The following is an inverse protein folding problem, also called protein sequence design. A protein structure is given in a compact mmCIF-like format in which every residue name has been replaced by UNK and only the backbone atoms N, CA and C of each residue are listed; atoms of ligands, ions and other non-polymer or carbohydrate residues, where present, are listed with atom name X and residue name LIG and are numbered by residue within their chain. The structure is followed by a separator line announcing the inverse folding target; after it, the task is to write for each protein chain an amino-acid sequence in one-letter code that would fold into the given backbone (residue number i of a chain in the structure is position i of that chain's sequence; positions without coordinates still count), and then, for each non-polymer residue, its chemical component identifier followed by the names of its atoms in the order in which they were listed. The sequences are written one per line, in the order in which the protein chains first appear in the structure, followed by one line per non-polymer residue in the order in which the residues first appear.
data_IF_087208839272
#
_entry.id   IF_087208839272
#
_cell.length_a   1.000
_cell.length_b   1.000
_cell.length_c   1.000
_cell.angle_alpha   90.00
_cell.angle_beta   90.00
_cell.angle_gamma   90.00
#
_symmetry.space_group_name_H-M   'P 1'
#
loop_
_entity.id
_entity.type
_entity.pdbx_description
1 polymer ?
#
# COMPACT_ATOMS: atom_id res chain seq x y z
N UNK A 1 -6.11 -32.27 -41.56
CA UNK A 1 -6.59 -31.65 -42.46
C UNK A 1 -6.98 -32.01 -43.58
N UNK A 2 -8.39 -31.48 -44.25
CA UNK A 2 -9.33 -31.62 -44.67
C UNK A 2 -8.84 -32.10 -46.58
N UNK A 3 -7.90 -30.88 -46.83
CA UNK A 3 -7.48 -31.01 -48.46
C UNK A 3 -8.47 -30.50 -49.10
N UNK A 4 -8.98 -29.66 -48.74
CA UNK A 4 -10.61 -29.20 -49.90
C UNK A 4 -9.88 -27.33 -50.49
N UNK A 5 -8.48 -27.36 -50.66
CA UNK A 5 -8.13 -26.01 -51.14
C UNK A 5 -6.68 -26.23 -51.65
N UNK A 6 -6.61 -25.83 -52.64
CA UNK A 6 -5.14 -25.33 -53.15
C UNK A 6 -4.53 -23.73 -52.87
N UNK A 7 -3.88 -23.94 -52.20
CA UNK A 7 -2.71 -22.54 -51.84
C UNK A 7 -2.35 -22.55 -53.06
N UNK A 8 -2.18 -20.89 -53.54
CA UNK A 8 -2.14 -20.01 -54.51
C UNK A 8 -1.11 -19.47 -54.23
N UNK A 9 0.35 -19.55 -55.35
CA UNK A 9 2.30 -19.55 -55.02
C UNK A 9 1.90 -18.02 -54.94
N UNK A 10 1.34 -16.70 -55.04
CA UNK A 10 1.42 -15.55 -55.00
C UNK A 10 1.15 -15.00 -53.98
N UNK A 11 2.08 -14.31 -53.26
CA UNK A 11 1.62 -13.71 -51.81
C UNK A 11 2.01 -11.96 -52.13
N UNK A 12 1.25 -11.01 -51.69
CA UNK A 12 1.20 -9.87 -51.68
C UNK A 12 1.29 -8.97 -49.90
N UNK A 13 2.64 -8.65 -50.04
CA UNK A 13 3.04 -8.65 -48.75
C UNK A 13 3.55 -6.69 -48.52
N UNK A 14 2.55 -5.72 -48.48
CA UNK A 14 2.89 -4.26 -48.57
C UNK A 14 3.78 -3.77 -47.39
N UNK A 15 4.71 -3.85 -46.88
CA UNK A 15 5.91 -3.09 -45.32
C UNK A 15 5.92 -1.87 -45.68
N UNK A 16 4.85 -1.40 -45.12
CA UNK A 16 5.43 0.33 -44.97
C UNK A 16 6.56 0.24 -43.48
N UNK A 17 7.00 -0.36 -42.91
CA UNK A 17 7.36 -0.01 -41.91
C UNK A 17 8.98 -0.06 -42.00
N UNK A 18 9.76 1.20 -41.46
CA UNK A 18 10.77 1.34 -41.58
C UNK A 18 11.94 0.98 -40.23
N UNK A 19 11.23 -0.20 -39.67
CA UNK A 19 12.18 -0.96 -38.66
C UNK A 19 13.01 -0.82 -38.57
N UNK A 20 13.80 -0.30 -37.79
CA UNK A 20 15.38 -0.24 -37.39
C UNK A 20 15.40 -0.63 -36.04
N UNK A 21 16.37 -2.06 -35.90
CA UNK A 21 16.40 -2.87 -34.50
C UNK A 21 16.99 -2.29 -33.18
N UNK A 22 16.70 -1.66 -32.49
CA UNK A 22 16.83 -1.24 -31.45
C UNK A 22 18.06 -1.83 -30.65
N UNK A 23 19.18 -1.12 -30.55
CA UNK A 23 20.67 -1.76 -30.15
C UNK A 23 20.68 -1.21 -28.96
N UNK A 24 20.96 -1.91 -27.96
CA UNK A 24 21.12 -1.42 -26.33
C UNK A 24 22.72 -2.19 -25.87
N UNK A 25 23.55 -0.83 -26.27
CA UNK A 25 24.94 -1.19 -25.07
C UNK A 25 25.14 -2.25 -24.01
N UNK A 26 25.79 -3.02 -24.24
CA UNK A 26 26.09 -4.30 -23.25
C UNK A 26 27.30 -4.42 -22.76
N UNK A 27 26.76 -3.68 -21.25
CA UNK A 27 27.86 -3.36 -20.32
C UNK A 27 27.76 -4.65 -19.18
N UNK A 28 28.28 -5.89 -19.33
CA UNK A 28 28.07 -7.00 -18.84
C UNK A 28 28.82 -6.59 -16.79
N UNK A 29 29.71 -5.36 -16.61
CA UNK A 29 29.88 -5.28 -15.35
C UNK A 29 28.99 -4.61 -15.07
N UNK A 30 28.02 -3.19 -15.48
CA UNK A 30 27.06 -2.47 -15.01
C UNK A 30 25.96 -3.70 -14.68
N UNK A 31 25.82 -4.50 -15.45
CA UNK A 31 24.80 -5.95 -15.13
C UNK A 31 24.98 -6.41 -14.05
N UNK A 32 26.49 -6.71 -13.34
CA UNK A 32 26.77 -7.85 -12.28
C UNK A 32 26.62 -6.66 -10.95
N UNK A 33 26.79 -5.86 -11.22
CA UNK A 33 26.75 -4.76 -9.77
C UNK A 33 25.33 -4.39 -9.89
N UNK A 34 24.50 -4.44 -10.87
CA UNK A 34 23.05 -4.28 -10.57
C UNK A 34 22.19 -5.41 -9.77
N UNK A 35 22.87 -6.27 -10.31
CA UNK A 35 22.09 -7.45 -9.93
C UNK A 35 22.52 -8.19 -8.75
N UNK A 36 24.10 -7.81 -8.62
CA UNK A 36 24.82 -8.30 -7.51
C UNK A 36 25.60 -9.59 -7.87
N UNK A 37 25.56 -9.98 -8.80
CA UNK A 37 26.41 -11.11 -9.19
C UNK A 37 27.56 -11.36 -9.77
N UNK A 38 28.52 -12.38 -9.94
CA UNK A 38 29.49 -12.45 -10.92
C UNK A 38 29.20 -13.33 -12.17
N UNK A 39 28.57 -12.92 -13.11
CA UNK A 39 28.10 -14.03 -14.55
C UNK A 39 29.00 -13.15 -15.49
N UNK A 40 29.78 -14.23 -16.02
CA UNK A 40 30.49 -13.75 -16.74
C UNK A 40 30.28 -13.02 -18.20
N UNK A 41 31.05 -11.95 -18.96
CA UNK A 41 30.25 -11.74 -19.73
C UNK A 41 30.01 -13.00 -20.78
N UNK A 42 30.66 -13.97 -21.15
CA UNK A 42 30.07 -14.50 -22.06
C UNK A 42 28.58 -15.65 -22.20
N UNK A 43 28.91 -15.63 -20.41
CA UNK A 43 27.18 -16.36 -20.23
C UNK A 43 26.35 -15.39 -20.03
N UNK A 44 26.40 -14.05 -19.65
CA UNK A 44 25.63 -13.28 -20.50
C UNK A 44 24.77 -13.16 -21.54
N UNK A 45 25.89 -12.88 -22.95
CA UNK A 45 25.61 -13.09 -24.08
C UNK A 45 24.99 -14.29 -24.76
N UNK A 46 25.41 -15.44 -24.04
CA UNK A 46 24.98 -16.84 -23.98
C UNK A 46 23.53 -16.93 -24.18
N UNK A 47 22.58 -16.46 -23.08
CA UNK A 47 21.78 -16.46 -22.47
C UNK A 47 20.77 -15.48 -23.55
N UNK A 48 21.16 -14.27 -23.59
CA UNK A 48 20.72 -13.18 -24.15
C UNK A 48 20.44 -13.93 -25.79
N UNK A 49 21.57 -14.45 -26.48
CA UNK A 49 21.05 -15.44 -27.49
C UNK A 49 20.67 -16.34 -27.74
N UNK A 50 19.95 -17.41 -26.60
CA UNK A 50 19.06 -18.67 -26.82
C UNK A 50 17.32 -17.70 -26.51
N UNK A 51 17.55 -16.35 -26.06
CA UNK A 51 16.27 -15.27 -25.99
C UNK A 51 16.29 -14.76 -27.32
N UNK A 52 17.16 -14.98 -28.25
CA UNK A 52 16.83 -14.42 -29.75
C UNK A 52 17.34 -13.30 -29.98
N UNK A 53 18.05 -12.18 -29.00
CA UNK A 53 19.19 -11.50 -28.68
C UNK A 53 20.10 -11.36 -29.90
N UNK A 54 20.56 -10.56 -30.84
CA UNK A 54 21.47 -10.64 -31.62
C UNK A 54 22.67 -9.56 -30.90
N UNK A 55 23.74 -9.96 -31.07
CA UNK A 55 25.29 -9.42 -30.39
C UNK A 55 26.19 -8.62 -31.55
N UNK A 56 26.47 -7.94 -31.86
CA UNK A 56 27.55 -7.21 -32.26
C UNK A 56 28.22 -6.08 -31.61
N UNK A 57 29.65 -5.92 -31.61
CA UNK A 57 30.44 -4.73 -31.63
C UNK A 57 29.96 -4.06 -30.03
N UNK A 58 29.92 -5.08 -29.25
CA UNK A 58 29.26 -4.55 -27.55
C UNK A 58 28.19 -4.14 -27.35
N UNK A 59 27.14 -4.05 -28.39
CA UNK A 59 25.70 -4.00 -28.53
C UNK A 59 24.76 -4.71 -28.75
N UNK A 60 23.53 -5.23 -27.73
CA UNK A 60 22.53 -6.35 -27.96
C UNK A 60 21.71 -5.57 -29.01
N UNK A 61 21.54 -6.61 -30.06
CA UNK A 61 20.27 -6.27 -31.01
C UNK A 61 19.13 -7.16 -30.34
N UNK A 62 17.87 -6.07 -30.57
CA UNK A 62 16.95 -6.44 -29.61
C UNK A 62 15.55 -7.35 -30.97
N UNK A 63 15.53 -7.91 -30.43
CA UNK A 63 14.72 -8.82 -31.56
C UNK A 63 13.21 -8.01 -31.58
N UNK A 64 12.69 -8.23 -32.82
CA UNK A 64 11.34 -6.83 -33.41
C UNK A 64 10.28 -7.32 -31.99
N UNK A 65 10.16 -8.71 -31.94
CA UNK A 65 8.68 -9.26 -30.96
C UNK A 65 9.17 -8.53 -29.59
N UNK A 66 10.13 -7.76 -29.01
CA UNK A 66 10.73 -7.65 -27.43
C UNK A 66 10.61 -6.18 -27.55
N UNK A 67 9.27 -5.48 -27.43
CA UNK A 67 8.86 -3.85 -27.54
C UNK A 67 8.84 -3.56 -25.80
N UNK A 68 9.45 -4.31 -24.97
CA UNK A 68 9.47 -4.00 -23.55
C UNK A 68 11.00 -3.50 -23.46
N UNK A 69 12.04 -3.64 -24.27
CA UNK A 69 13.67 -3.77 -24.28
C UNK A 69 13.89 -2.18 -24.64
N UNK A 70 14.27 -1.54 -24.28
CA UNK A 70 14.94 -0.07 -24.03
C UNK A 70 15.86 0.18 -23.03
N UNK A 71 16.29 -0.19 -21.86
CA UNK A 71 17.37 0.57 -21.35
C UNK A 71 18.27 -0.74 -20.67
N UNK A 72 19.48 -0.65 -20.17
CA UNK A 72 20.09 -1.69 -19.75
C UNK A 72 20.22 -2.52 -18.69
N UNK A 73 18.48 -2.04 -17.99
CA UNK A 73 18.06 -2.44 -16.52
C UNK A 73 17.00 -3.92 -16.83
N UNK A 74 16.43 -3.91 -18.56
CA UNK A 74 16.02 -4.60 -19.23
C UNK A 74 17.02 -6.05 -19.74
N UNK A 75 18.06 -5.50 -20.27
CA UNK A 75 18.72 -7.10 -20.13
C UNK A 75 19.40 -7.40 -19.18
N UNK A 76 19.45 -6.95 -17.75
CA UNK A 76 20.03 -7.35 -16.64
C UNK A 76 18.48 -8.28 -15.53
N UNK A 77 17.61 -7.85 -16.41
CA UNK A 77 16.13 -8.73 -15.77
C UNK A 77 16.21 -9.86 -16.96
N UNK A 78 16.43 -9.79 -18.37
CA UNK A 78 16.51 -10.89 -19.04
C UNK A 78 17.70 -11.89 -18.42
N UNK A 79 18.70 -11.69 -17.97
CA UNK A 79 20.08 -12.07 -17.85
C UNK A 79 19.84 -12.88 -16.16
N UNK A 80 19.11 -12.24 -15.30
CA UNK A 80 18.78 -13.05 -14.03
C UNK A 80 17.78 -13.58 -14.13
N UNK A 81 16.59 -14.04 -15.00
CA UNK A 81 15.49 -14.73 -15.26
C UNK A 81 15.54 -15.74 -15.57
N UNK A 82 16.71 -15.88 -17.30
CA UNK A 82 17.64 -17.16 -17.71
C UNK A 82 18.86 -17.76 -16.35
N UNK A 83 19.62 -17.05 -16.32
CA UNK A 83 20.43 -17.42 -15.16
C UNK A 83 20.12 -17.87 -13.81
N UNK A 84 18.77 -17.22 -13.48
CA UNK A 84 17.71 -17.78 -12.25
C UNK A 84 18.03 -17.07 -10.92
N UNK A 85 17.30 -16.21 -10.56
CA UNK A 85 16.90 -15.57 -9.53
C UNK A 85 17.88 -16.03 -8.22
N UNK A 86 17.63 -17.85 -7.47
CA UNK A 86 17.91 -18.57 -6.85
C UNK A 86 19.63 -18.47 -6.67
N UNK A 87 20.32 -18.42 -8.08
CA UNK A 87 21.27 -18.65 -8.33
C UNK A 87 22.23 -17.10 -7.87
N UNK A 88 21.19 -15.53 -7.79
CA UNK A 88 21.84 -14.20 -7.18
C UNK A 88 22.15 -14.40 -5.63
N UNK A 89 23.01 -14.02 -5.03
CA UNK A 89 23.29 -14.08 -3.99
C UNK A 89 22.63 -12.84 -2.66
N UNK A 90 21.76 -13.78 -2.35
CA UNK A 90 21.43 -12.56 -1.14
C UNK A 90 22.02 -11.82 -0.49
N UNK A 91 21.95 -10.91 -0.27
CA UNK A 91 23.10 -9.48 0.67
C UNK A 91 22.10 -8.68 1.31
N UNK A 92 22.91 -8.01 2.10
CA UNK A 92 22.11 -7.37 3.29
C UNK A 92 22.82 -5.66 2.64
N UNK A 93 22.35 -5.21 2.11
CA UNK A 93 22.64 -3.58 1.90
C UNK A 93 23.27 -2.97 2.97
N UNK A 94 24.40 -2.55 2.96
CA UNK A 94 24.71 -1.51 3.87
C UNK A 94 24.71 -0.15 4.31
N UNK A 95 23.64 -0.16 4.90
CA UNK A 95 23.05 1.15 5.30
C UNK A 95 23.93 1.76 6.14
N UNK A 96 24.04 3.48 5.76
CA UNK A 96 24.85 4.11 6.55
C UNK A 96 23.43 5.08 7.74
N UNK A 97 22.62 4.79 7.50
CA UNK A 97 21.76 5.46 8.75
C UNK A 97 21.77 4.48 9.51
N UNK A 98 20.93 4.58 10.39
CA UNK A 98 20.61 3.88 11.45
C UNK A 98 18.55 4.53 11.96
N UNK A 99 17.79 3.43 11.87
CA UNK A 99 16.58 3.73 11.82
C UNK A 99 16.09 4.07 13.53
N UNK A 100 15.65 4.68 13.86
CA UNK A 100 14.72 4.92 15.48
C UNK A 100 13.40 5.49 15.05
N UNK A 101 12.57 4.84 16.34
CA UNK A 101 11.68 5.45 16.54
C UNK A 101 11.29 7.01 17.15
N UNK A 102 10.25 7.52 15.99
CA UNK A 102 10.27 8.88 16.74
C UNK A 102 9.52 9.38 17.74
N UNK A 103 9.48 10.08 18.23
CA UNK A 103 8.76 10.96 20.30
C UNK A 103 7.62 10.33 19.95
N UNK A 104 6.64 11.02 18.59
CA UNK A 104 5.26 10.05 17.99
C UNK A 104 4.95 8.61 18.08
N UNK A 105 5.69 8.27 17.47
CA UNK A 105 5.81 6.40 17.51
C UNK A 105 5.34 6.38 19.15
N UNK A 106 6.65 6.50 19.85
CA UNK A 106 7.32 6.18 21.39
C UNK A 106 6.06 6.66 22.00
N UNK A 107 5.38 7.78 21.98
CA UNK A 107 4.03 7.90 22.38
C UNK A 107 2.90 7.29 22.34
N UNK A 108 2.74 6.90 20.97
CA UNK A 108 1.69 6.04 20.50
C UNK A 108 1.70 4.43 21.32
N UNK A 109 2.90 4.39 21.18
CA UNK A 109 3.16 2.64 22.41
C UNK A 109 3.07 3.23 23.33
N UNK A 110 3.28 3.64 24.29
CA UNK A 110 2.87 4.47 25.66
C UNK A 110 1.37 4.17 25.44
N UNK A 111 0.70 4.95 25.27
CA UNK A 111 -1.17 5.28 25.18
C UNK A 111 -1.88 3.90 24.89
N UNK A 112 -1.31 2.56 23.99
CA UNK A 112 -1.57 1.53 23.81
C UNK A 112 -1.19 0.83 24.95
N UNK A 113 -0.39 0.57 25.45
CA UNK A 113 -0.04 -0.34 26.78
C UNK A 113 -0.60 0.20 27.92
N UNK A 114 -0.89 1.63 28.03
CA UNK A 114 -1.38 2.12 29.12
C UNK A 114 -3.08 1.77 28.74
N UNK A 115 -3.93 2.31 27.85
CA UNK A 115 -5.44 1.60 27.46
C UNK A 115 -5.25 0.02 28.16
N UNK A 116 -4.34 -0.63 27.61
CA UNK A 116 -4.33 -2.12 27.35
C UNK A 116 -4.17 -2.61 29.03
N UNK A 117 -3.06 -1.72 29.58
CA UNK A 117 -3.32 -2.36 31.33
C UNK A 117 -4.39 -1.58 32.50
N UNK A 118 -5.21 -0.68 31.46
CA UNK A 118 -6.71 -0.72 32.37
C UNK A 118 -7.88 -1.04 32.12
N UNK A 119 -7.36 -2.33 30.73
CA UNK A 119 -8.80 -3.26 30.49
C UNK A 119 -9.27 -2.95 29.64
N UNK A 120 -9.01 -1.97 28.76
CA UNK A 120 -9.45 -1.68 27.32
C UNK A 120 -8.91 -2.58 26.02
N UNK A 121 -9.92 -2.84 25.11
CA UNK A 121 -9.40 -3.31 24.04
C UNK A 121 -9.48 -2.49 22.82
N UNK A 122 -8.03 -2.48 22.14
CA UNK A 122 -8.11 -2.17 20.98
C UNK A 122 -9.06 -2.26 19.73
N UNK A 123 -9.59 -1.94 19.11
CA UNK A 123 -10.66 -1.61 17.55
C UNK A 123 -9.89 -1.18 16.67
N UNK A 124 -10.28 -1.35 15.68
CA UNK A 124 -10.08 -0.86 14.26
C UNK A 124 -11.47 -0.71 13.83
N UNK A 125 -11.81 1.12 13.31
CA UNK A 125 -12.75 0.96 12.88
C UNK A 125 -12.48 1.19 11.09
N UNK A 126 -13.71 1.25 10.33
CA UNK A 126 -13.45 2.24 9.04
C UNK A 126 -13.28 3.21 9.43
N UNK A 127 -12.73 4.04 8.04
CA UNK A 127 -12.54 5.65 8.31
C UNK A 127 -14.01 6.00 7.68
N UNK A 128 -14.87 5.08 6.91
CA UNK A 128 -15.83 5.54 6.00
C UNK A 128 -16.84 5.09 6.68
N UNK A 129 -17.62 6.38 6.71
CA UNK A 129 -19.35 6.12 7.80
C UNK A 129 -20.62 6.45 7.08
N UNK A 130 -21.70 6.54 7.53
CA UNK A 130 -22.79 6.99 6.42
C UNK A 130 -23.02 8.36 7.18
N UNK A 131 -23.36 9.39 6.38
CA UNK A 131 -24.06 10.44 6.46
C UNK A 131 -24.61 10.40 7.94
N UNK A 132 -25.71 9.24 8.21
CA UNK A 132 -26.79 9.31 9.00
C UNK A 132 -26.10 8.95 10.79
N UNK A 133 -25.21 8.84 10.80
CA UNK A 133 -24.43 8.27 12.60
C UNK A 133 -23.82 9.56 12.83
N UNK A 134 -23.81 10.48 11.83
CA UNK A 134 -23.81 12.05 12.70
C UNK A 134 -25.13 12.69 12.96
N UNK A 135 -25.93 12.22 12.66
CA UNK A 135 -27.11 12.72 13.09
C UNK A 135 -27.90 11.62 14.43
N UNK A 136 -27.22 10.34 14.48
CA UNK A 136 -27.56 9.29 16.00
C UNK A 136 -26.70 10.67 16.75
N UNK A 137 -25.27 10.99 16.77
CA UNK A 137 -24.48 11.82 17.31
C UNK A 137 -25.45 13.16 17.68
N UNK A 138 -25.95 14.06 16.70
CA UNK A 138 -27.16 15.80 17.38
C UNK A 138 -25.80 16.05 16.82
N UNK A 139 -24.58 15.66 15.82
CA UNK A 139 -23.44 16.81 15.59
C UNK A 139 -23.86 18.19 15.15
N UNK A 140 -23.33 19.28 15.04
CA UNK A 140 -23.60 20.15 14.33
C UNK A 140 -23.08 20.19 13.02
N UNK A 141 -24.17 20.93 12.02
CA UNK A 141 -23.87 20.87 10.33
C UNK A 141 -22.28 21.30 9.86
N UNK A 142 -21.45 22.48 11.00
CA UNK A 142 -19.70 21.89 10.38
C UNK A 142 -18.88 20.78 10.73
N UNK A 143 -19.49 20.42 11.99
CA UNK A 143 -18.84 18.83 12.68
C UNK A 143 -19.44 17.95 11.56
N UNK A 144 -20.24 17.98 10.44
CA UNK A 144 -20.63 17.00 10.03
C UNK A 144 -20.06 16.77 8.01
N UNK A 145 -19.31 18.55 8.21
CA UNK A 145 -18.86 18.70 6.59
C UNK A 145 -17.34 17.77 6.24
N UNK A 146 -17.80 16.85 5.75
CA UNK A 146 -16.73 15.41 5.30
C UNK A 146 -16.34 15.72 4.26
N UNK A 147 -15.55 15.01 3.99
CA UNK A 147 -14.79 14.54 2.61
C UNK A 147 -16.54 13.18 2.39
N UNK A 148 -16.31 13.48 1.03
CA UNK A 148 -17.52 12.54 -0.15
C UNK A 148 -17.03 11.87 -0.84
N UNK A 149 -16.96 10.64 -0.83
CA UNK A 149 -16.10 9.49 -1.32
C UNK A 149 -16.85 9.64 -2.98
N UNK A 150 -16.41 9.63 -4.03
CA UNK A 150 -16.86 9.40 -5.54
C UNK A 150 -17.28 8.55 -6.12
N UNK A 151 -16.80 7.72 -5.48
CA UNK A 151 -17.52 6.00 -5.48
C UNK A 151 -17.46 4.84 -4.44
N UNK A 152 -18.91 4.66 -3.69
CA UNK A 152 -18.88 4.28 -2.12
C UNK A 152 -19.15 3.02 -2.55
N UNK A 153 -18.67 2.00 -1.62
CA UNK A 153 -19.32 0.80 -1.79
C UNK A 153 -20.92 0.55 -1.68
N UNK A 154 -21.57 1.87 -0.76
CA UNK A 154 -22.72 1.99 -0.24
C UNK A 154 -23.24 3.65 0.23
N UNK A 155 -24.44 3.59 1.05
CA UNK A 155 -24.46 4.55 1.35
C UNK A 155 -24.08 4.97 3.29
N UNK A 156 -23.65 3.57 3.34
CA UNK A 156 -22.93 3.27 4.75
C UNK A 156 -21.42 3.55 4.97
N UNK A 157 -20.85 3.91 3.47
CA UNK A 157 -19.72 4.42 3.50
C UNK A 157 -19.50 5.30 2.66
N UNK A 158 -19.90 6.39 2.79
CA UNK A 158 -20.02 7.26 1.64
C UNK A 158 -19.30 8.36 1.93
N UNK A 159 -18.67 8.85 3.13
CA UNK A 159 -18.08 9.90 3.61
C UNK A 159 -16.87 9.80 4.86
N UNK A 160 -15.74 10.06 4.45
CA UNK A 160 -14.90 10.19 5.47
C UNK A 160 -15.44 10.50 6.83
N UNK A 161 -15.15 9.89 7.93
CA UNK A 161 -15.31 10.54 9.02
C UNK A 161 -14.46 11.86 9.82
N UNK A 162 -15.48 12.97 10.29
CA UNK A 162 -15.21 13.95 10.79
C UNK A 162 -15.09 13.56 12.35
N UNK A 163 -15.51 12.61 13.09
CA UNK A 163 -15.46 12.16 14.13
C UNK A 163 -15.61 10.77 14.36
N UNK A 164 -14.35 10.09 14.75
CA UNK A 164 -13.90 8.66 15.88
C UNK A 164 -15.13 8.23 16.80
N UNK A 165 -15.83 9.63 17.22
CA UNK A 165 -16.89 8.50 18.22
C UNK A 165 -18.09 8.29 17.74
N UNK A 166 -18.00 8.07 16.02
CA UNK A 166 -19.15 7.96 15.36
C UNK A 166 -18.99 6.13 15.17
N UNK A 167 -17.85 5.86 14.58
CA UNK A 167 -17.32 4.63 14.80
C UNK A 167 -17.12 4.21 15.81
N UNK A 168 -16.75 4.49 17.19
CA UNK A 168 -16.52 4.14 18.33
C UNK A 168 -18.29 3.61 18.76
N UNK A 169 -19.02 4.74 18.29
CA UNK A 169 -20.47 4.15 19.09
C UNK A 169 -21.18 2.89 18.24
N UNK A 170 -20.71 2.98 17.01
CA UNK A 170 -21.11 1.52 16.41
C UNK A 170 -20.27 0.39 16.98
N UNK A 171 -19.48 0.35 17.54
CA UNK A 171 -19.08 -0.67 18.13
C UNK A 171 -19.23 -1.24 19.60
N UNK A 172 -20.11 0.00 20.43
CA UNK A 172 -20.57 -0.09 21.58
C UNK A 172 -22.02 -0.73 21.17
N UNK A 173 -22.49 -0.19 20.00
CA UNK A 173 -23.98 -0.72 19.56
C UNK A 173 -24.09 -2.04 19.54
N UNK A 174 -23.23 -2.59 18.42
CA UNK A 174 -22.80 -4.04 18.19
C UNK A 174 -22.74 -5.06 18.83
N UNK A 175 -21.54 -4.49 20.23
CA UNK A 175 -20.94 -5.32 21.44
C UNK A 175 -22.70 -5.28 22.47
N UNK A 176 -22.84 -4.29 22.61
CA UNK A 176 -24.31 -4.35 23.22
C UNK A 176 -25.77 -5.12 22.88
N UNK A 177 -25.73 -4.93 21.66
CA UNK A 177 -26.32 -6.20 20.71
C UNK A 177 -26.50 -7.20 20.90
N UNK A 178 -25.03 -7.68 21.11
CA UNK A 178 -25.12 -9.31 20.76
C UNK A 178 -24.70 -9.25 22.52
N UNK A 179 -25.48 -8.74 23.31
CA UNK A 179 -25.44 -9.14 24.50
C UNK A 179 -24.38 -9.55 25.34
N UNK A 180 -22.88 -8.46 25.34
CA UNK A 180 -21.83 -8.04 25.97
C UNK A 180 -22.28 -6.67 26.71
N UNK A 181 -22.61 -7.30 28.34
CA UNK A 181 -22.92 -5.93 28.83
C UNK A 181 -22.19 -5.23 29.57
N UNK A 182 -20.84 -5.55 29.40
CA UNK A 182 -19.94 -4.94 29.71
C UNK A 182 -18.65 -4.71 28.92
N UNK A 183 -18.10 -3.76 28.51
CA UNK A 183 -17.14 -3.45 27.70
C UNK A 183 -16.20 -2.30 27.73
N UNK A 184 -14.61 -2.50 27.09
CA UNK A 184 -14.00 -1.39 27.50
C UNK A 184 -13.07 -1.00 25.74
N UNK A 185 -13.52 0.30 25.41
CA UNK A 185 -12.99 -0.26 23.70
C UNK A 185 -12.15 0.92 23.71
N UNK A 186 -10.79 1.52 22.70
CA UNK A 186 -9.60 2.05 22.10
C UNK A 186 -9.66 2.02 21.03
N UNK A 187 -9.14 3.37 20.58
CA UNK A 187 -9.02 3.32 18.67
C UNK A 187 -7.80 4.83 18.95
N UNK A 188 -7.06 4.87 18.70
CA UNK A 188 -6.21 5.49 17.86
C UNK A 188 -6.56 5.90 16.50
N UNK A 189 -7.59 6.68 15.94
CA UNK A 189 -8.27 6.84 14.61
C UNK A 189 -7.98 7.93 14.47
N UNK A 190 -7.91 8.10 12.95
CA UNK A 190 -8.14 9.55 12.17
C UNK A 190 -9.35 10.10 11.99
N UNK A 191 -9.15 11.19 11.99
CA UNK A 191 -10.25 12.15 11.18
C UNK A 191 -9.84 13.17 10.48
N UNK A 192 -10.70 13.29 9.41
CA UNK A 192 -10.70 13.85 8.18
C UNK A 192 -10.82 15.02 7.68
N UNK A 193 -10.58 16.11 7.36
CA UNK A 193 -11.20 17.36 8.09
C UNK A 193 -11.17 18.51 6.62
N UNK A 194 -12.03 18.60 5.58
CA UNK A 194 -12.04 19.18 4.51
C UNK A 194 -11.44 20.67 4.23
N UNK A 195 -10.27 20.97 3.38
CA UNK A 195 -10.14 22.32 3.58
C UNK A 195 -10.18 23.01 2.65
N UNK A 196 -10.65 22.41 1.41
CA UNK A 196 -11.34 23.04 -0.21
C UNK A 196 -11.68 22.06 -0.92
N UNK A 197 -12.15 22.27 -2.55
CA UNK A 197 -12.27 21.95 -3.41
C UNK A 197 -11.04 21.40 -4.24
N UNK A 198 -10.86 20.06 -4.40
CA UNK A 198 -9.52 19.58 -4.67
C UNK A 198 -8.55 19.76 -3.98
N UNK A 199 -8.31 19.73 -2.29
CA UNK A 199 -7.62 19.77 -1.64
C UNK A 199 -7.85 18.66 -0.72
N UNK A 200 -6.06 18.20 -0.40
CA UNK A 200 -5.96 17.54 0.74
C UNK A 200 -6.67 17.60 2.33
N UNK A 201 -7.56 16.87 2.90
CA UNK A 201 -8.13 16.94 4.14
C UNK A 201 -7.34 17.28 5.05
N UNK A 202 -7.05 18.33 6.03
CA UNK A 202 -6.36 17.91 7.41
C UNK A 202 -6.54 16.93 7.85
N UNK A 203 -6.08 16.15 8.35
CA UNK A 203 -6.00 14.56 9.30
C UNK A 203 -5.17 14.80 10.38
N UNK A 204 -5.95 14.25 11.31
CA UNK A 204 -5.71 14.27 12.70
C UNK A 204 -6.01 12.98 13.13
N UNK A 205 -4.67 12.54 14.16
CA UNK A 205 -4.98 11.34 14.85
C UNK A 205 -5.59 12.08 15.87
N UNK A 206 -6.41 10.91 16.67
CA UNK A 206 -7.03 11.34 18.35
C UNK A 206 -7.16 9.69 18.93
N UNK A 207 -6.71 9.98 19.77
CA UNK A 207 -7.72 8.54 21.09
C UNK A 207 -8.68 8.93 21.05
N UNK A 208 -9.83 7.59 20.58
CA UNK A 208 -11.60 7.76 21.02
C UNK A 208 -11.52 6.40 22.45
N UNK A 209 -12.01 6.60 23.27
CA UNK A 209 -12.27 5.35 23.70
C UNK A 209 -14.05 5.30 23.80
N UNK A 210 -14.49 4.31 24.99
CA UNK A 210 -15.84 4.11 25.16
C UNK A 210 -15.94 2.83 26.10
N UNK A 211 -16.32 3.14 27.11
CA UNK A 211 -16.46 2.02 28.08
C UNK A 211 -18.24 2.10 28.46
N UNK A 212 -18.81 1.28 28.98
CA UNK A 212 -19.86 0.79 29.58
C UNK A 212 -20.07 -0.40 30.45
N UNK A 213 -21.34 -0.55 31.39
CA UNK A 213 -21.24 -1.23 32.34
C UNK A 213 -21.66 -1.43 33.62
N UNK A 214 -22.30 -1.87 34.21
CA UNK A 214 -22.98 -1.48 35.40
C UNK A 214 -22.07 -0.97 36.81
N UNK A 215 -20.46 -1.14 36.50
CA UNK A 215 -19.64 -0.66 37.11
C UNK A 215 -18.88 0.51 36.70
N UNK A 216 -19.10 1.15 35.48
CA UNK A 216 -18.99 2.30 34.60
C UNK A 216 -19.87 3.64 34.65
N UNK A 217 -18.83 4.53 35.17
CA UNK A 217 -19.55 5.81 35.20
C UNK A 217 -18.87 6.93 34.43
N UNK A 218 -19.19 8.17 34.54
CA UNK A 218 -18.30 9.39 34.23
C UNK A 218 -16.95 9.48 34.51
N UNK A 219 -17.20 8.84 36.21
CA UNK A 219 -15.64 8.94 36.76
C UNK A 219 -14.47 8.17 36.50
N UNK A 220 -14.86 6.95 36.14
CA UNK A 220 -14.05 6.34 35.52
C UNK A 220 -13.44 6.52 34.49
N UNK A 221 -14.47 6.93 33.06
CA UNK A 221 -14.11 7.27 31.65
C UNK A 221 -13.42 8.98 32.04
N UNK A 222 -13.68 9.82 33.40
CA UNK A 222 -12.40 11.35 33.57
C UNK A 222 -11.29 10.39 33.98
N UNK A 223 -11.41 9.16 34.69
CA UNK A 223 -9.91 8.78 35.75
C UNK A 223 -8.95 8.42 34.41
N UNK A 224 -9.75 7.55 33.42
CA UNK A 224 -8.98 7.04 32.44
C UNK A 224 -8.59 8.32 31.39
N UNK A 225 -9.28 9.61 31.38
CA UNK A 225 -8.41 10.66 30.46
C UNK A 225 -7.38 11.22 31.29
N UNK A 226 -7.32 11.39 32.73
CA UNK A 226 -6.60 11.70 33.31
C UNK A 226 -5.57 11.09 33.62
N UNK A 227 -4.99 9.83 33.80
CA UNK A 227 -3.99 9.06 33.45
C UNK A 227 -3.53 8.80 32.17
N UNK A 228 -4.07 8.70 30.82
CA UNK A 228 -3.82 8.82 29.66
C UNK A 228 -3.24 10.07 29.68
N UNK A 229 -2.97 11.45 29.92
CA UNK A 229 -2.32 12.81 30.19
C UNK A 229 -1.62 12.85 31.03
N UNK A 230 -1.89 12.01 32.19
CA UNK A 230 -0.45 12.06 33.09
C UNK A 230 0.82 11.47 32.46
N UNK A 231 0.40 10.34 31.97
CA UNK A 231 1.47 9.36 31.23
C UNK A 231 1.87 9.89 30.08
N UNK A 232 1.49 10.74 29.77
CA UNK A 232 1.94 11.62 28.48
C UNK A 232 3.29 12.43 28.44
N UNK A 233 3.15 12.77 29.89
CA UNK A 233 4.35 13.85 30.02
C UNK A 233 5.63 13.16 30.52
#
# INVERSE_FOLDING_TARGET
MLGCGEVVNTIIDENHSEYVPERLKHDYKWVNEHLGSDISENEQIEILKKLGFGYENGEIIVPPTRIDMHRACDVAEEVARIYGYNRIPSTIPKLSSQGKRTPEQIFEDKVISLALALGFYEVMTYSFISPKDYELLRMDEKSRKSVVLRRPLGEDTSVMRTSALTSMMEVVRRNWSNRNLEGRFFEIAREYFPTGENQLPVERDVLCYALYGSGEDFFTAKGVAEELWQSSD
#
